data_IF_371388487491
#
_entry.id   IF_371388487491
#
_cell.length_a   1.000
_cell.length_b   1.000
_cell.length_c   1.000
_cell.angle_alpha   90.00
_cell.angle_beta   90.00
_cell.angle_gamma   90.00
#
_symmetry.space_group_name_H-M   'P 1'
#
loop_
_entity.id
_entity.type
_entity.pdbx_description
1 polymer ?
#
# COMPACT_ATOMS: atom_id res chain seq x y z
N UNK A 1 2.40 7.96 -30.59
CA UNK A 1 2.33 7.28 -29.92
C UNK A 1 2.81 5.87 -30.15
N UNK A 2 3.80 5.38 -28.94
CA UNK A 2 4.79 4.41 -29.52
C UNK A 2 3.80 3.12 -28.69
N UNK A 3 3.45 2.13 -28.85
CA UNK A 3 2.78 1.27 -28.88
C UNK A 3 4.08 0.68 -27.68
N UNK A 4 3.54 0.01 -26.53
CA UNK A 4 4.66 -0.52 -25.50
C UNK A 4 4.81 -1.82 -25.97
N UNK A 5 6.30 -2.46 -25.64
CA UNK A 5 7.05 -3.29 -25.88
C UNK A 5 6.31 -4.66 -25.65
N UNK A 6 6.25 -5.63 -26.16
CA UNK A 6 5.77 -7.39 -25.42
C UNK A 6 6.10 -7.15 -23.61
N UNK A 7 7.60 -6.91 -23.62
CA UNK A 7 8.31 -6.90 -22.65
C UNK A 7 8.30 -5.87 -21.79
N UNK A 8 7.81 -4.85 -22.22
CA UNK A 8 7.22 -3.80 -21.28
C UNK A 8 5.62 -4.10 -20.69
N UNK A 9 4.77 -4.53 -21.33
CA UNK A 9 3.88 -5.05 -21.13
C UNK A 9 3.35 -6.18 -19.87
N UNK A 10 4.73 -6.73 -20.04
CA UNK A 10 4.60 -8.24 -19.26
C UNK A 10 5.83 -8.08 -17.52
N UNK A 11 6.57 -6.62 -17.90
CA UNK A 11 7.11 -6.33 -16.50
C UNK A 11 5.99 -5.27 -15.82
N UNK A 12 5.27 -4.27 -16.65
CA UNK A 12 4.01 -3.96 -15.75
C UNK A 12 3.41 -4.69 -15.06
N UNK A 13 2.77 -5.60 -15.62
CA UNK A 13 1.79 -7.09 -15.56
C UNK A 13 2.48 -7.76 -14.18
N UNK A 14 3.71 -8.03 -13.80
CA UNK A 14 4.60 -8.39 -12.95
C UNK A 14 4.89 -7.52 -11.55
N UNK A 15 4.65 -6.36 -12.07
CA UNK A 15 5.39 -5.45 -10.97
C UNK A 15 3.91 -5.34 -10.21
N UNK A 16 2.51 -4.93 -10.98
CA UNK A 16 1.26 -4.75 -10.59
C UNK A 16 0.97 -6.23 -10.02
N UNK A 17 1.00 -7.36 -9.93
CA UNK A 17 0.74 -8.23 -9.23
C UNK A 17 1.54 -8.48 -8.02
N UNK A 18 2.83 -8.39 -8.03
CA UNK A 18 3.57 -7.88 -7.20
C UNK A 18 2.84 -6.80 -6.18
N UNK A 19 2.69 -5.83 -6.42
CA UNK A 19 2.09 -4.81 -5.39
C UNK A 19 0.35 -5.18 -5.22
N UNK A 20 -0.58 -6.05 -5.73
CA UNK A 20 -1.71 -6.72 -5.23
C UNK A 20 -1.12 -7.60 -4.28
N UNK A 21 -0.44 -8.57 -4.22
CA UNK A 21 0.10 -9.47 -3.52
C UNK A 21 0.83 -8.78 -2.00
N UNK A 22 1.22 -7.76 -1.93
CA UNK A 22 2.13 -6.68 -1.05
C UNK A 22 0.36 -5.63 -0.30
N UNK A 23 -0.37 -5.72 -1.00
CA UNK A 23 -1.69 -4.90 -0.40
C UNK A 23 -2.33 -6.24 0.09
N UNK A 24 -2.63 -7.44 -0.76
CA UNK A 24 -3.18 -7.96 -0.15
C UNK A 24 -2.88 -8.75 1.45
N UNK A 25 -1.39 -8.71 1.92
CA UNK A 25 -1.44 -8.81 3.33
C UNK A 25 -1.49 -8.23 4.32
N UNK A 26 -2.25 -6.68 3.78
CA UNK A 26 -3.06 -6.19 4.82
C UNK A 26 -4.33 -5.84 5.02
N UNK A 27 -4.51 -5.74 6.47
CA UNK A 27 -6.49 -5.36 6.84
C UNK A 27 -6.95 -4.31 5.86
N UNK A 28 -8.36 -4.30 6.01
CA UNK A 28 -8.71 -3.37 4.97
C UNK A 28 -8.82 -1.66 5.48
N UNK A 29 -8.70 -1.94 7.01
CA UNK A 29 -8.18 -0.37 7.75
C UNK A 29 -6.83 -0.02 7.52
N UNK A 30 -5.70 -0.77 7.72
CA UNK A 30 -4.32 -0.38 7.68
C UNK A 30 -4.01 -0.10 5.54
N UNK A 31 -4.64 -0.97 5.24
CA UNK A 31 -4.66 -0.58 3.46
C UNK A 31 -5.15 0.89 2.94
N UNK A 32 -6.30 1.09 4.22
CA UNK A 32 -6.85 2.41 3.69
C UNK A 32 -6.30 3.75 4.17
N UNK A 33 -5.80 3.73 5.38
CA UNK A 33 -4.86 4.09 5.87
C UNK A 33 -3.73 4.64 5.32
N UNK A 34 -2.87 3.63 4.75
CA UNK A 34 -1.91 3.88 4.07
C UNK A 34 -1.74 4.47 2.48
N UNK A 35 -3.10 3.73 2.20
CA UNK A 35 -3.78 4.87 0.86
C UNK A 35 -3.77 6.31 0.81
N UNK A 36 -4.64 6.38 1.82
CA UNK A 36 -5.15 8.29 2.29
C UNK A 36 -4.04 8.70 2.77
N UNK A 37 -3.13 8.66 3.38
CA UNK A 37 -1.91 8.49 4.37
C UNK A 37 -0.83 9.15 3.37
N UNK A 38 -0.13 7.98 2.96
CA UNK A 38 0.99 7.77 1.52
C UNK A 38 0.65 8.28 0.26
N UNK A 39 -0.23 7.95 -0.55
CA UNK A 39 -0.63 8.59 -1.97
C UNK A 39 -1.61 9.32 -2.07
N UNK A 40 -2.75 9.76 -1.35
CA UNK A 40 -3.15 10.80 -1.15
C UNK A 40 -3.16 11.84 -0.34
N UNK A 41 -2.05 11.79 0.27
CA UNK A 41 -1.08 13.05 1.17
C UNK A 41 -2.02 13.67 1.94
N UNK A 42 -2.69 13.15 2.86
CA UNK A 42 -4.15 13.69 3.37
C UNK A 42 -3.63 13.45 5.04
N UNK A 43 -3.69 14.63 5.98
CA UNK A 43 -3.58 14.64 7.18
C UNK A 43 -4.02 13.76 7.84
N UNK A 44 -3.54 13.61 9.01
CA UNK A 44 -3.55 12.15 10.33
C UNK A 44 -5.23 12.49 10.89
N UNK A 45 -5.26 13.75 10.85
CA UNK A 45 -6.57 13.99 11.30
C UNK A 45 -7.84 14.03 10.49
N UNK A 46 -7.69 13.83 9.33
CA UNK A 46 -9.15 13.61 7.90
C UNK A 46 -8.93 12.22 7.83
N UNK A 47 -8.22 12.00 7.78
CA UNK A 47 -7.90 10.20 7.46
C UNK A 47 -8.93 9.41 8.98
N UNK A 48 -8.15 10.18 9.76
CA UNK A 48 -8.84 9.82 11.34
C UNK A 48 -10.75 9.77 10.86
N UNK A 49 -10.77 10.98 10.62
CA UNK A 49 -12.34 11.07 10.70
C UNK A 49 -12.88 10.27 9.45
N UNK A 50 -12.36 10.20 8.27
CA UNK A 50 -12.73 9.07 7.26
C UNK A 50 -12.95 7.73 7.38
N UNK A 51 -11.62 7.25 8.31
CA UNK A 51 -12.12 5.90 8.98
C UNK A 51 -12.72 5.77 10.65
N UNK A 52 -13.33 6.64 10.75
CA UNK A 52 -13.88 6.62 11.91
C UNK A 52 -13.37 6.28 13.46
N UNK A 53 -12.19 6.78 13.31
CA UNK A 53 -11.29 6.24 14.58
C UNK A 53 -10.27 7.44 15.00
N UNK A 54 -9.25 6.97 15.85
CA UNK A 54 -8.26 7.71 16.39
C UNK A 54 -7.04 8.13 15.39
N UNK A 55 -6.13 9.43 15.73
CA UNK A 55 -5.15 9.95 15.09
C UNK A 55 -4.21 8.79 15.65
N UNK A 56 -3.82 8.23 16.91
CA UNK A 56 -3.20 7.15 17.21
C UNK A 56 -3.20 5.33 16.55
N UNK A 57 -4.94 5.66 16.47
CA UNK A 57 -5.28 4.50 15.64
C UNK A 57 -4.52 4.47 14.20
N UNK A 58 -4.94 5.61 13.36
CA UNK A 58 -4.26 5.84 12.27
C UNK A 58 -2.67 5.46 12.27
N UNK A 59 -2.12 6.45 13.04
CA UNK A 59 -0.42 5.83 13.54
C UNK A 59 -0.21 4.31 13.37
N UNK A 60 -0.82 3.86 14.26
CA UNK A 60 -0.48 2.17 14.17
C UNK A 60 -0.92 1.24 13.21
N UNK A 61 -2.53 1.92 11.92
CA UNK A 61 -2.23 1.42 10.90
C UNK A 61 -1.25 1.28 10.26
N UNK A 62 -1.02 2.20 10.18
CA UNK A 62 0.38 3.10 8.97
C UNK A 62 1.70 1.99 9.36
N UNK A 63 1.82 2.18 10.90
CA UNK A 63 3.14 1.24 11.07
C UNK A 63 3.14 0.01 10.87
N UNK A 64 1.64 -0.38 11.46
CA UNK A 64 1.58 -1.85 10.69
C UNK A 64 1.50 -2.22 9.63
N UNK A 65 1.47 -1.56 8.65
CA UNK A 65 1.14 -1.98 7.02
C UNK A 65 2.54 -1.31 6.79
N UNK A 66 3.39 -0.70 6.95
CA UNK A 66 4.46 -0.79 6.70
C UNK A 66 5.45 -1.76 7.06
N UNK A 67 5.27 -2.30 8.28
CA UNK A 67 5.79 -3.54 8.78
C UNK A 67 5.66 -4.56 7.83
N UNK A 68 4.51 -4.79 7.98
CA UNK A 68 4.06 -5.95 6.89
C UNK A 68 4.24 -5.79 5.64
N UNK A 69 4.47 -4.95 4.82
CA UNK A 69 5.27 -4.74 3.68
C UNK A 69 6.23 -5.01 3.62
N UNK A 70 7.37 -4.57 4.53
CA UNK A 70 8.75 -4.83 4.89
C UNK A 70 9.19 -5.90 4.62
N UNK A 71 8.40 -6.97 5.38
CA UNK A 71 8.48 -8.07 6.33
C UNK A 71 7.83 -8.83 4.46
N UNK A 72 6.67 -8.72 3.47
CA UNK A 72 6.67 -9.27 2.08
C UNK A 72 7.79 -9.16 1.24
N UNK A 73 7.85 -7.97 1.00
CA UNK A 73 9.32 -7.32 0.15
C UNK A 73 10.36 -8.30 0.81
N UNK A 74 11.28 -8.58 1.84
CA UNK A 74 12.12 -9.25 2.37
C UNK A 74 12.14 -10.56 2.02
N UNK A 75 10.54 -11.33 1.68
CA UNK A 75 10.54 -12.63 1.68
C UNK A 75 10.65 -13.02 0.03
N UNK A 76 10.73 -11.98 -0.89
CA UNK A 76 10.68 -11.84 -2.67
C UNK A 76 12.12 -11.96 -3.18
N UNK A 77 12.74 -11.14 -1.66
CA UNK A 77 14.52 -11.02 -2.07
C UNK A 77 14.91 -11.98 -1.88
N UNK A 78 14.74 -13.77 -1.40
CA UNK A 78 14.64 -14.61 -0.82
C UNK A 78 14.28 -15.47 -2.10
#
# INVERSE_FOLDING_TARGET
RHAESPEEILLRGESREYLEEGLAVLTPRERAALILRDLEDLPAEEVARRLDCSKATVRSHIANARSKFRKFAARRKR
#
